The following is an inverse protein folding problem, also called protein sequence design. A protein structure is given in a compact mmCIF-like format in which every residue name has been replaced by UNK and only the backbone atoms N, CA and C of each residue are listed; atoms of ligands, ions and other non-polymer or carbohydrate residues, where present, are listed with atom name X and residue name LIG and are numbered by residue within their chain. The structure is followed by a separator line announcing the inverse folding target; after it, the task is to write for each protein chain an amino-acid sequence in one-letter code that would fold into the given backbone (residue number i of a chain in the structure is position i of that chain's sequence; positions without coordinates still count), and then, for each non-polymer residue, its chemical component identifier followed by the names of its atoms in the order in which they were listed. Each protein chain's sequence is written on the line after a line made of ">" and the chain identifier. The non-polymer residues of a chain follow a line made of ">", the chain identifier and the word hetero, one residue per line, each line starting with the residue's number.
data_IF_992142697305
#
_entry.id   IF_992142697305
#
_cell.length_a   1.000
_cell.length_b   1.000
_cell.length_c   1.000
_cell.angle_alpha   90.00
_cell.angle_beta   90.00
_cell.angle_gamma   90.00
#
_symmetry.space_group_name_H-M   'P 1'
#
loop_
_entity.id
_entity.type
_entity.pdbx_description
1 polymer ?
#
# COMPACT_ATOMS: atom_id res chain seq x y z
N UNK A 1 -4.10 -2.25 -36.47
CA UNK A 1 -4.14 -2.76 -34.97
C UNK A 1 -3.40 -1.79 -34.35
N UNK A 2 -3.65 -1.16 -33.23
CA UNK A 2 -3.39 -1.04 -32.43
C UNK A 2 -2.35 -1.11 -31.29
N UNK A 3 -0.92 -0.73 -31.52
CA UNK A 3 -0.05 -1.19 -30.66
C UNK A 3 -0.55 -0.77 -28.98
N UNK A 4 -1.28 -1.43 -28.10
CA UNK A 4 -1.29 -1.05 -26.62
C UNK A 4 0.26 -0.96 -25.98
N UNK A 5 0.67 -0.35 -26.11
CA UNK A 5 1.74 0.00 -24.96
C UNK A 5 1.91 -0.12 -23.87
N UNK A 6 2.35 -1.05 -22.93
CA UNK A 6 2.01 -1.92 -22.04
C UNK A 6 2.65 -1.16 -20.81
N UNK A 7 2.96 1.00 -20.68
CA UNK A 7 2.62 1.74 -20.55
C UNK A 7 1.75 2.56 -20.11
N UNK A 8 0.59 2.84 -20.88
CA UNK A 8 -0.83 3.10 -20.78
C UNK A 8 -1.88 3.02 -19.59
N UNK A 9 -1.71 1.75 -19.40
CA UNK A 9 -2.75 1.31 -18.22
C UNK A 9 -2.34 1.94 -16.62
N UNK A 10 -3.29 2.29 -15.87
CA UNK A 10 -3.57 2.99 -14.40
C UNK A 10 -4.05 1.55 -13.84
N UNK A 11 -3.04 1.34 -12.79
CA UNK A 11 -2.92 0.13 -11.84
C UNK A 11 -3.11 0.46 -10.54
N UNK A 12 -3.84 -0.29 -9.96
CA UNK A 12 -3.44 -0.15 -8.60
C UNK A 12 -1.84 -0.59 -8.20
N UNK A 13 -0.94 0.35 -7.02
CA UNK A 13 -0.26 0.37 -6.84
C UNK A 13 -0.02 0.04 -5.11
N UNK A 14 0.85 -1.01 -4.41
CA UNK A 14 1.19 -0.92 -3.30
C UNK A 14 2.54 -0.77 -3.17
N UNK A 15 2.80 0.78 -2.06
CA UNK A 15 4.27 1.12 -1.99
C UNK A 15 4.42 0.08 -0.65
N UNK A 16 5.27 -0.88 -0.22
CA UNK A 16 5.50 -1.08 0.60
C UNK A 16 6.82 -1.45 1.70
N UNK A 17 6.72 -1.25 2.79
CA UNK A 17 7.97 -0.57 3.25
C UNK A 17 7.79 -1.53 4.77
N UNK A 18 8.85 -2.51 4.97
CA UNK A 18 9.06 -3.25 6.29
C UNK A 18 9.50 -2.44 7.12
N UNK A 19 8.51 -2.43 8.48
CA UNK A 19 9.53 -1.36 9.41
C UNK A 19 9.40 -2.20 10.56
N UNK A 20 10.21 -1.16 11.53
CA UNK A 20 10.04 -1.81 13.22
C UNK A 20 9.09 -1.51 14.02
N UNK A 21 8.77 0.13 13.27
CA UNK A 21 7.43 0.49 13.59
C UNK A 21 6.84 2.05 12.93
N UNK A 22 5.73 1.99 12.85
CA UNK A 22 5.26 3.32 11.75
C UNK A 22 4.29 3.76 12.63
N UNK A 23 3.96 5.05 12.31
CA UNK A 23 2.41 5.86 13.09
C UNK A 23 1.70 7.08 11.89
N UNK A 24 0.79 6.98 12.01
CA UNK A 24 0.23 8.38 11.09
C UNK A 24 -0.13 9.07 12.57
N UNK A 25 -0.07 10.66 12.01
CA UNK A 25 -0.63 11.00 13.17
C UNK A 25 -1.27 12.49 12.20
N UNK A 26 -2.91 12.83 12.08
CA UNK A 26 -3.60 13.90 11.90
C UNK A 26 -3.41 14.59 12.95
N UNK A 27 -3.66 15.92 12.53
CA UNK A 27 -4.00 17.71 13.75
C UNK A 27 -3.62 16.96 14.86
N UNK A 28 -1.97 16.65 15.16
CA UNK A 28 -1.35 16.05 16.26
C UNK A 28 -2.16 14.79 17.29
N UNK A 29 -3.11 14.63 16.24
CA UNK A 29 -3.51 13.09 16.87
C UNK A 29 -3.45 11.84 16.42
N UNK A 30 -2.58 10.73 16.82
CA UNK A 30 -2.28 9.56 16.46
C UNK A 30 -3.63 8.29 16.33
N UNK A 31 -3.50 8.42 14.92
CA UNK A 31 -4.72 7.68 14.25
C UNK A 31 -4.65 6.19 13.95
N UNK A 32 -2.92 5.86 14.03
CA UNK A 32 -2.80 4.59 13.55
C UNK A 32 -1.24 4.29 14.50
N UNK A 33 -0.92 3.27 15.15
CA UNK A 33 0.53 2.97 15.17
C UNK A 33 0.62 1.72 15.23
N UNK A 34 1.46 0.95 14.46
CA UNK A 34 1.89 -0.67 15.11
C UNK A 34 3.64 -0.48 15.26
N UNK A 35 3.94 -1.80 15.08
CA UNK A 35 5.16 -2.06 15.47
C UNK A 35 5.53 -3.17 14.23
N UNK A 36 6.66 -4.14 14.99
CA UNK A 36 7.07 -4.84 13.55
C UNK A 36 6.21 -5.14 12.13
N UNK A 37 6.03 -5.12 11.24
CA UNK A 37 5.62 -4.97 9.92
C UNK A 37 5.67 -4.86 8.68
N UNK A 38 4.55 -4.16 8.32
CA UNK A 38 4.67 -2.65 7.14
C UNK A 38 3.87 -2.00 7.28
N UNK A 39 4.34 -0.79 6.48
CA UNK A 39 3.97 0.69 6.52
C UNK A 39 3.16 0.18 4.97
N UNK A 40 2.15 0.58 4.19
CA UNK A 40 1.88 0.35 2.82
C UNK A 40 1.36 1.29 2.29
N UNK A 41 1.82 2.31 1.86
CA UNK A 41 0.89 3.27 0.66
C UNK A 41 0.63 2.50 -0.45
N UNK A 42 -1.06 2.78 -0.62
CA UNK A 42 -2.14 2.20 -1.10
C UNK A 42 -2.51 3.22 -2.46
N UNK A 43 -2.44 3.11 -3.61
CA UNK A 43 -2.91 4.07 -4.49
C UNK A 43 -3.76 3.19 -5.51
N UNK A 44 -4.89 2.99 -5.54
CA UNK A 44 -5.95 3.33 -6.51
C UNK A 44 -6.67 3.86 -7.41
N UNK A 45 -7.00 3.63 -8.80
CA UNK A 45 -7.23 4.14 -9.71
C UNK A 45 -8.93 3.53 -10.55
N UNK A 46 -9.00 4.77 -10.92
CA UNK A 46 -10.45 4.48 -11.61
C UNK A 46 -10.96 2.86 -11.78
N UNK A 47 -10.09 2.28 -12.64
CA UNK A 47 -9.73 0.79 -13.26
C UNK A 47 -9.98 -0.21 -12.43
N UNK A 48 -9.78 -0.44 -11.48
CA UNK A 48 -9.46 -0.95 -10.28
C UNK A 48 -10.68 -1.46 -10.12
N UNK A 49 -10.60 -3.41 -9.55
CA UNK A 49 -11.44 -3.21 -9.20
C UNK A 49 -11.77 -4.71 -8.05
N UNK A 50 -12.59 -5.09 -7.09
CA UNK A 50 -12.81 -5.84 -6.15
C UNK A 50 -11.39 -7.11 -6.56
N UNK A 51 -11.45 -7.86 -7.64
CA UNK A 51 -10.80 -9.10 -7.99
C UNK A 51 -9.74 -8.67 -8.03
N UNK A 52 -9.21 -7.43 -8.77
CA UNK A 52 -8.01 -6.45 -9.00
C UNK A 52 -7.11 -6.31 -7.01
N UNK A 53 -7.98 -5.39 -6.47
CA UNK A 53 -7.74 -5.86 -4.86
C UNK A 53 -7.73 -7.15 -4.14
N UNK A 54 -8.30 -7.84 -4.20
CA UNK A 54 -8.13 -9.35 -3.75
C UNK A 54 -6.95 -10.28 -3.90
N UNK A 55 -6.55 -10.01 -5.49
CA UNK A 55 -5.03 -10.79 -5.91
C UNK A 55 -3.89 -9.76 -5.14
N UNK A 56 -3.86 -8.46 -5.04
CA UNK A 56 -3.33 -7.37 -4.66
C UNK A 56 -2.92 -7.95 -2.91
N UNK A 57 -3.99 -8.00 -2.36
CA UNK A 57 -3.93 -8.25 -1.15
C UNK A 57 -3.48 -9.53 -0.87
N UNK A 58 -3.84 -10.59 -0.80
CA UNK A 58 -3.04 -11.87 -1.22
C UNK A 58 -1.35 -11.99 -1.44
N UNK A 59 -1.16 -11.03 -2.85
CA UNK A 59 0.21 -10.84 -2.40
C UNK A 59 0.93 -10.11 -1.36
N UNK A 60 0.48 -9.15 -1.11
CA UNK A 60 0.92 -8.54 0.32
C UNK A 60 1.04 -9.55 1.63
N UNK A 61 -0.17 -10.69 1.77
CA UNK A 61 -0.27 -10.87 2.62
C UNK A 61 0.59 -12.21 2.96
N UNK A 62 1.15 -12.59 1.75
CA UNK A 62 1.89 -13.93 1.26
C UNK A 62 3.36 -13.65 0.95
N UNK A 63 3.78 -11.96 1.23
CA UNK A 63 5.22 -11.89 0.85
C UNK A 63 5.77 -12.42 1.68
N UNK A 64 7.01 -12.69 1.96
CA UNK A 64 8.31 -13.55 2.44
C UNK A 64 9.05 -12.75 2.36
N UNK A 65 9.67 -11.38 3.05
CA UNK A 65 10.04 -10.48 3.08
C UNK A 65 10.97 -10.33 4.51
N UNK A 66 10.32 -11.10 5.66
CA UNK A 66 11.18 -11.28 7.06
C UNK A 66 12.03 -12.25 6.79
N UNK A 67 13.48 -11.84 7.89
CA UNK A 67 13.73 -12.62 7.78
C UNK A 67 13.94 -14.35 8.87
N UNK A 68 14.18 -15.03 8.19
CA UNK A 68 14.16 -16.18 9.38
C UNK A 68 15.30 -16.96 10.20
N UNK A 69 15.44 -17.51 10.74
CA UNK A 69 16.77 -18.03 12.02
C UNK A 69 17.98 -18.07 11.40
N UNK A 70 18.21 -18.46 9.93
CA UNK A 70 19.09 -18.51 8.88
C UNK A 70 19.85 -16.99 8.57
N UNK A 71 18.86 -16.14 8.69
CA UNK A 71 18.79 -14.77 8.07
C UNK A 71 18.48 -14.58 6.56
N UNK A 72 18.24 -15.74 6.11
CA UNK A 72 17.48 -15.50 4.97
C UNK A 72 15.85 -14.63 4.92
N UNK A 73 15.76 -14.06 4.02
CA UNK A 73 14.39 -13.57 3.65
C UNK A 73 13.13 -14.27 3.05
N UNK A 74 12.34 -15.04 4.31
CA UNK A 74 11.64 -16.12 3.84
C UNK A 74 10.28 -16.10 4.95
N UNK A 75 10.36 -15.24 5.68
CA UNK A 75 9.18 -15.18 6.44
C UNK A 75 7.99 -14.47 6.27
N UNK A 76 6.66 -14.96 6.21
CA UNK A 76 5.83 -13.58 6.04
C UNK A 76 5.10 -13.32 7.42
N UNK A 77 4.23 -11.71 6.99
CA UNK A 77 3.46 -11.23 8.47
C UNK A 77 3.21 -12.29 9.36
N UNK A 78 2.17 -13.53 8.79
CA UNK A 78 1.77 -14.49 9.60
C UNK A 78 2.89 -14.93 10.64
N UNK A 79 4.15 -15.64 9.99
CA UNK A 79 5.18 -15.99 10.64
C UNK A 79 5.88 -15.17 11.60
N UNK A 80 5.64 -14.20 11.57
CA UNK A 80 6.54 -13.08 12.56
C UNK A 80 4.94 -12.53 13.50
N UNK A 81 3.82 -12.79 13.46
CA UNK A 81 3.13 -11.94 13.79
C UNK A 81 3.10 -10.40 13.27
N UNK A 82 3.25 -10.03 12.21
CA UNK A 82 3.58 -8.58 11.54
C UNK A 82 2.52 -7.82 11.68
N UNK A 83 2.13 -6.87 11.85
CA UNK A 83 0.96 -5.73 12.01
C UNK A 83 1.44 -4.49 10.55
N UNK A 84 0.20 -4.46 10.41
CA UNK A 84 -0.54 -3.54 9.03
C UNK A 84 -0.84 -2.23 9.40
N UNK A 85 0.05 -1.00 9.09
CA UNK A 85 -0.81 0.36 8.78
C UNK A 85 -0.67 1.02 7.10
N UNK A 86 -1.92 0.72 7.23
CA UNK A 86 -2.40 0.77 5.21
C UNK A 86 -2.93 2.38 5.25
N UNK A 87 -2.19 2.70 4.71
CA UNK A 87 -2.39 4.64 3.96
C UNK A 87 -2.59 4.54 2.36
N UNK A 88 -3.92 5.81 2.62
CA UNK A 88 -4.17 6.24 1.09
C UNK A 88 -3.27 6.61 0.36
N UNK A 89 -2.66 6.91 -0.77
CA UNK A 89 -1.57 7.39 -1.53
C UNK A 89 -2.15 8.09 -2.73
N UNK A 90 -2.49 9.00 -3.27
CA UNK A 90 -3.14 8.88 -4.50
C UNK A 90 -2.24 9.91 -5.25
N UNK A 91 -0.95 10.11 -5.11
CA UNK A 91 0.01 10.62 -5.44
C UNK A 91 0.89 9.75 -5.70
N UNK A 92 0.60 8.22 -5.62
CA UNK A 92 1.68 7.04 -6.71
C UNK A 92 0.98 7.62 -7.83
N UNK A 93 0.14 7.98 -8.65
CA UNK A 93 -0.35 8.26 -9.69
C UNK A 93 0.35 9.64 -10.51
N UNK A 94 1.07 10.30 -9.58
CA UNK A 94 1.36 11.05 -10.07
C UNK A 94 2.17 11.70 -11.66
N UNK A 95 2.17 12.27 -12.71
CA UNK A 95 2.42 12.22 -13.84
C UNK A 95 3.55 13.48 -14.06
N UNK A 96 5.03 13.08 -14.03
CA UNK A 96 6.00 14.04 -13.98
C UNK A 96 6.78 14.54 -15.05
N UNK A 97 5.68 13.83 -16.66
CA UNK A 97 6.04 13.94 -17.72
C UNK A 97 6.22 15.21 -18.30
N UNK A 98 5.35 16.49 -18.00
CA UNK A 98 5.51 17.71 -18.64
C UNK A 98 5.89 18.64 -17.35
N UNK A 99 6.57 19.45 -17.57
CA UNK A 99 7.46 20.28 -16.74
C UNK A 99 7.34 20.17 -14.88
N UNK A 100 7.54 20.19 -14.61
CA UNK A 100 7.76 20.20 -12.89
C UNK A 100 6.53 20.28 -12.03
N UNK A 101 5.49 20.41 -12.26
CA UNK A 101 4.29 20.38 -11.38
C UNK A 101 3.99 19.48 -12.02
N UNK A 102 3.10 18.06 -11.05
CA UNK A 102 2.88 16.71 -11.18
C UNK A 102 1.44 17.34 -11.54
N UNK A 103 0.69 16.20 -12.36
CA UNK A 103 -0.71 16.08 -12.53
C UNK A 103 -0.91 14.72 -11.71
N UNK A 104 -2.16 14.67 -11.35
CA UNK A 104 -2.72 13.58 -10.61
C UNK A 104 -4.24 13.48 -11.66
N UNK A 105 -4.53 13.09 -12.78
CA UNK A 105 -5.50 12.82 -13.81
C UNK A 105 -5.88 11.34 -13.43
N UNK A 106 -5.00 10.96 -13.24
CA UNK A 106 -4.67 9.40 -13.30
C UNK A 106 -5.31 8.41 -12.22
N UNK A 107 -5.31 9.31 -11.00
CA UNK A 107 -5.56 8.95 -9.51
C UNK A 107 -7.64 8.61 -9.40
N UNK A 108 -8.04 8.01 -9.12
CA UNK A 108 -9.19 6.99 -8.71
C UNK A 108 -9.81 8.62 -8.27
N UNK A 109 -11.11 8.28 -8.35
CA UNK A 109 -11.84 9.79 -8.08
C UNK A 109 -12.34 9.38 -6.30
N UNK A 110 -12.33 10.04 -5.82
CA UNK A 110 -11.85 9.65 -4.06
C UNK A 110 -13.04 9.28 -3.65
N UNK A 111 -14.40 9.49 -4.00
CA UNK A 111 -15.51 8.34 -3.16
C UNK A 111 -15.43 6.65 -3.74
N UNK A 112 -15.18 6.54 -5.20
CA UNK A 112 -14.42 5.27 -5.19
C UNK A 112 -13.16 4.46 -4.65
N UNK A 113 -12.26 5.33 -5.08
CA UNK A 113 -11.23 5.19 -4.00
C UNK A 113 -11.16 4.81 -2.33
N UNK A 114 -11.97 5.81 -1.66
CA UNK A 114 -12.24 5.55 -0.34
C UNK A 114 -12.81 4.16 -0.14
N UNK A 115 -14.24 3.80 -1.20
CA UNK A 115 -14.34 2.96 -0.53
C UNK A 115 -13.66 1.37 -1.27
N UNK A 116 -12.85 1.69 -2.12
CA UNK A 116 -12.24 0.50 -2.11
C UNK A 116 -10.79 0.33 -1.42
N UNK A 117 -10.49 1.29 -0.54
CA UNK A 117 -8.91 1.52 0.27
C UNK A 117 -10.31 1.05 1.62
N UNK A 118 -11.42 1.03 1.82
CA UNK A 118 -12.15 0.61 3.52
C UNK A 118 -12.11 -0.70 3.07
N UNK A 119 -12.67 -1.59 1.75
CA UNK A 119 -12.41 -3.04 0.85
C UNK A 119 -11.06 -3.61 1.85
N UNK A 120 -9.84 -2.96 1.25
CA UNK A 120 -8.43 -3.65 1.30
C UNK A 120 -8.21 -3.43 3.04
N UNK A 121 -8.69 -2.68 3.96
CA UNK A 121 -8.75 -2.69 5.43
C UNK A 121 -9.24 -3.82 5.59
N UNK A 122 -10.48 -3.85 5.56
CA UNK A 122 -11.43 -4.90 6.18
C UNK A 122 -11.08 -6.15 5.65
N UNK A 123 -10.73 -6.48 4.65
CA UNK A 123 -10.15 -7.80 4.26
C UNK A 123 -8.96 -8.16 4.82
N UNK A 124 -7.94 -7.20 5.24
CA UNK A 124 -6.72 -7.34 5.80
C UNK A 124 -7.09 -7.78 7.22
N UNK A 125 -8.15 -7.15 7.81
CA UNK A 125 -8.41 -7.20 9.18
C UNK A 125 -8.42 -8.77 9.53
N UNK A 126 -9.18 -9.80 8.71
CA UNK A 126 -10.17 -10.75 8.63
C UNK A 126 -8.52 -12.06 8.89
N UNK A 127 -7.42 -11.39 8.63
CA UNK A 127 -6.38 -12.52 8.35
C UNK A 127 -5.26 -12.13 9.14
N UNK A 128 -5.19 -10.46 9.73
CA UNK A 128 -4.24 -10.01 10.55
C UNK A 128 -5.06 -9.47 11.51
N UNK A 129 -4.22 -9.26 12.99
CA UNK A 129 -5.10 -9.09 14.08
C UNK A 129 -4.80 -7.75 14.38
N UNK A 130 -3.50 -6.90 13.70
CA UNK A 130 -3.65 -5.49 14.16
C UNK A 130 -3.15 -5.17 13.00
N UNK A 131 -4.45 -4.36 12.40
CA UNK A 131 -4.23 -3.49 10.86
C UNK A 131 -4.84 -1.84 11.13
N UNK A 132 -3.88 -1.39 11.29
CA UNK A 132 -4.17 0.11 11.39
C UNK A 132 -4.25 1.14 10.20
N UNK A 133 -5.11 2.15 10.34
CA UNK A 133 -5.10 3.07 9.42
C UNK A 133 -4.76 4.32 9.09
N UNK A 134 -4.83 5.41 8.67
CA UNK A 134 -4.69 6.67 8.30
C UNK A 134 -6.38 7.09 8.46
N UNK A 135 -6.36 8.70 7.86
CA UNK A 135 -7.82 8.85 7.61
C UNK A 135 -7.64 9.13 5.98
N UNK A 136 -8.66 8.63 5.11
CA UNK A 136 -8.86 9.25 4.19
C UNK A 136 -8.58 10.95 3.73
N UNK A 137 -8.16 11.03 2.86
CA UNK A 137 -7.87 12.68 2.05
C UNK A 137 -7.11 13.31 3.27
N UNK A 138 -6.77 13.40 4.55
CA UNK A 138 -6.38 14.09 5.54
C UNK A 138 -4.96 14.44 4.80
N UNK A 139 -4.55 15.81 5.33
CA UNK A 139 -3.27 15.51 5.92
C UNK A 139 -2.35 14.69 7.00
N UNK A 140 -1.41 13.65 6.78
CA UNK A 140 -1.22 12.52 7.31
C UNK A 140 0.33 12.71 7.79
N UNK A 141 0.67 12.85 8.78
CA UNK A 141 2.26 12.62 9.31
C UNK A 141 2.68 11.55 9.25
N UNK A 142 3.55 11.03 8.75
CA UNK A 142 3.76 9.41 8.47
C UNK A 142 5.45 9.15 9.16
N UNK A 143 5.44 8.49 10.33
CA UNK A 143 6.77 8.41 11.02
C UNK A 143 6.58 7.01 10.78
N UNK A 144 8.10 6.68 10.48
CA UNK A 144 8.51 4.97 10.65
C UNK A 144 9.65 4.52 10.59
N UNK A 145 10.27 3.60 11.31
CA UNK A 145 11.69 3.44 10.88
C UNK A 145 11.94 2.37 9.56
N UNK A 146 11.97 2.46 8.23
CA UNK A 146 12.37 1.06 7.54
C UNK A 146 13.51 0.46 7.64
N UNK A 147 13.12 -0.70 8.01
CA UNK A 147 14.16 -1.82 8.38
C UNK A 147 14.55 -2.93 7.52
N UNK A 148 16.17 -2.58 7.41
CA UNK A 148 16.89 -2.89 6.22
C UNK A 148 17.73 -1.71 5.10
N UNK A 149 17.31 -0.70 4.66
CA UNK A 149 15.88 -0.45 4.41
C UNK A 149 15.43 -1.73 3.03
N UNK A 150 14.06 -2.19 3.14
CA UNK A 150 13.28 -2.49 3.08
C UNK A 150 12.17 -2.04 2.23
N UNK A 151 12.03 -2.25 0.59
CA UNK A 151 10.87 -1.29 -0.52
C UNK A 151 10.75 -1.90 -0.85
N UNK A 152 9.30 -2.70 -1.45
CA UNK A 152 8.68 -3.49 -2.57
C UNK A 152 7.16 -2.56 -2.96
N UNK A 153 7.73 -2.51 -4.72
CA UNK A 153 5.96 -2.01 -5.40
C UNK A 153 5.66 -2.90 -5.32
N UNK A 154 4.11 -3.45 -5.61
CA UNK A 154 3.72 -4.52 -5.66
C UNK A 154 2.28 -3.08 -7.39
N UNK A 155 2.67 -3.87 -7.99
CA UNK A 155 1.72 -3.31 -9.30
C UNK A 155 0.52 -4.58 -10.00
N UNK A 156 -0.51 -4.00 -9.68
CA UNK A 156 -1.51 -5.01 -10.45
C UNK A 156 -0.89 -5.40 -11.75
N UNK A 157 -0.60 -4.64 -12.54
CA UNK A 157 -0.16 -4.81 -13.95
C UNK A 157 0.81 -6.23 -14.24
N UNK A 158 1.85 -6.28 -12.94
CA UNK A 158 2.37 -7.21 -12.95
C UNK A 158 1.95 -8.39 -12.41
N UNK A 159 0.63 -8.52 -11.35
CA UNK A 159 0.48 -9.76 -10.92
C UNK A 159 -1.12 -10.12 -10.96
N UNK A 160 -1.65 -9.62 -11.44
CA UNK A 160 -3.07 -9.79 -12.05
C UNK A 160 -2.99 -10.37 -13.46
#
# INVERSE_FOLDING_TARGET
>A
MQFIIKGDLIHMKFVIQRVSNASCTVEGNITGSIQKGFLVLIGISDQDTIQIADKMIKKLLGMRIFEDSDGKTNLSLHDVNGELLLISQFTLYADCRKGNRPSFTNAGKPDMAKQMYEYIIDQCKKEIPVVEQGIFGADMKISLLNDGPFTIILDSAEIC
#
